data_IF_190683441637
#
_entry.id   IF_190683441637
#
_cell.length_a   1.000
_cell.length_b   1.000
_cell.length_c   1.000
_cell.angle_alpha   90.00
_cell.angle_beta   90.00
_cell.angle_gamma   90.00
#
_symmetry.space_group_name_H-M   'P 1'
#
loop_
_entity.id
_entity.type
_entity.pdbx_description
1 polymer ?
#
# COMPACT_ATOMS: atom_id res chain seq x y z
N UNK A 1 4.07 19.99 13.37
CA UNK A 1 2.82 19.87 14.51
C UNK A 1 1.61 19.93 13.57
N UNK A 2 1.18 18.70 13.76
CA UNK A 2 -0.31 18.50 13.09
C UNK A 2 -1.61 18.98 13.66
N UNK A 3 -2.26 19.84 13.70
CA UNK A 3 -3.24 20.18 14.33
C UNK A 3 -3.98 18.92 14.72
N UNK A 4 -4.70 18.68 15.78
CA UNK A 4 -5.67 17.74 15.59
C UNK A 4 -6.99 18.48 16.29
N UNK A 5 -7.07 19.24 16.11
CA UNK A 5 -8.69 20.07 16.70
C UNK A 5 -10.09 19.85 15.87
N UNK A 6 -9.72 18.74 14.74
CA UNK A 6 -10.53 18.32 13.90
C UNK A 6 -11.33 17.15 14.31
N UNK A 7 -10.96 16.05 15.20
CA UNK A 7 -11.28 14.94 15.65
C UNK A 7 -12.57 14.81 16.42
N UNK A 8 -12.99 15.85 17.41
CA UNK A 8 -13.69 15.93 18.48
C UNK A 8 -15.02 15.61 18.24
N UNK A 9 -15.47 15.46 17.15
CA UNK A 9 -17.38 15.53 16.70
C UNK A 9 -17.77 14.97 15.39
N UNK A 10 -16.94 14.12 14.99
CA UNK A 10 -17.04 12.81 13.89
C UNK A 10 -16.76 11.32 14.33
N UNK A 11 -18.14 10.72 13.75
CA UNK A 11 -18.10 9.22 13.92
C UNK A 11 -16.90 8.63 13.33
N UNK A 12 -15.93 8.14 13.85
CA UNK A 12 -14.62 7.47 13.51
C UNK A 12 -15.14 6.62 11.83
N UNK A 13 -14.50 6.74 10.78
CA UNK A 13 -14.56 5.99 9.89
C UNK A 13 -13.49 4.64 9.81
N UNK A 14 -14.64 3.19 9.70
CA UNK A 14 -13.81 2.10 9.93
C UNK A 14 -12.89 1.42 8.56
N UNK A 15 -11.75 2.09 8.19
CA UNK A 15 -11.09 1.40 7.14
C UNK A 15 -10.45 -0.19 7.82
N UNK A 16 -11.03 -0.81 6.68
CA UNK A 16 -10.95 -2.25 6.69
C UNK A 16 -10.29 -2.35 5.82
N UNK A 17 -8.93 -2.77 5.44
CA UNK A 17 -7.82 -3.40 4.53
C UNK A 17 -8.41 -4.45 4.76
N UNK A 18 -8.18 -5.64 3.85
CA UNK A 18 -8.15 -6.79 3.10
C UNK A 18 -7.02 -6.96 2.15
N UNK A 19 -5.46 -7.43 2.39
CA UNK A 19 -4.91 -8.22 1.32
C UNK A 19 -5.27 -9.87 1.03
N UNK A 20 -5.86 -9.91 -0.31
CA UNK A 20 -5.91 -10.83 -0.84
C UNK A 20 -4.79 -11.97 -1.33
N UNK A 21 -4.53 -12.88 -0.52
CA UNK A 21 -3.42 -13.72 -0.64
C UNK A 21 -3.78 -15.33 -0.81
N UNK A 22 -3.16 -15.67 -1.87
CA UNK A 22 -3.40 -17.40 -2.11
C UNK A 22 -2.24 -18.10 -0.83
N UNK A 23 -2.38 -19.62 -0.29
CA UNK A 23 -1.49 -20.07 0.34
C UNK A 23 -0.06 -19.72 -0.15
N UNK A 24 -0.35 -20.38 -1.42
CA UNK A 24 1.08 -20.29 -2.31
C UNK A 24 1.96 -19.01 -2.13
N UNK A 25 1.42 -18.10 -2.56
CA UNK A 25 1.72 -16.09 -2.16
C UNK A 25 2.47 -16.18 -1.04
N UNK A 26 0.92 -16.84 0.26
CA UNK A 26 1.81 -16.34 1.37
C UNK A 26 3.53 -16.90 1.78
N UNK A 27 3.48 -18.48 1.09
CA UNK A 27 4.29 -19.38 1.84
C UNK A 27 5.70 -18.55 1.07
N UNK A 28 5.65 -18.30 -0.33
CA UNK A 28 7.04 -17.32 -0.98
C UNK A 28 7.59 -16.22 -0.28
N UNK A 29 5.97 -15.59 -0.04
CA UNK A 29 6.33 -14.41 1.19
C UNK A 29 7.25 -14.67 1.94
N UNK A 30 6.87 -15.40 3.13
CA UNK A 30 7.37 -15.94 4.15
C UNK A 30 8.59 -16.39 4.02
N UNK A 31 9.23 -17.35 2.75
CA UNK A 31 10.57 -18.00 2.24
C UNK A 31 11.19 -16.57 2.23
N UNK A 32 10.82 -15.74 1.24
CA UNK A 32 11.44 -14.45 1.04
C UNK A 32 12.36 -13.57 2.46
N UNK A 33 11.19 -12.83 2.98
CA UNK A 33 11.09 -12.62 4.17
C UNK A 33 12.10 -13.00 5.32
N UNK A 34 12.11 -15.11 5.21
CA UNK A 34 13.06 -15.66 6.40
C UNK A 34 15.01 -15.17 5.54
N UNK A 35 14.58 -15.52 4.26
CA UNK A 35 16.22 -15.35 3.28
C UNK A 35 17.11 -14.23 4.20
N UNK A 36 15.36 -13.16 3.42
CA UNK A 36 16.39 -11.87 3.67
C UNK A 36 16.32 -10.80 4.95
N UNK A 37 15.72 -11.49 5.71
CA UNK A 37 16.26 -11.44 7.20
C UNK A 37 16.98 -12.20 8.10
N UNK A 38 17.35 -13.68 7.32
CA UNK A 38 18.80 -13.93 8.05
C UNK A 38 20.24 -13.25 7.38
N UNK A 39 19.97 -13.24 6.14
CA UNK A 39 21.35 -12.54 5.43
C UNK A 39 21.42 -11.26 5.83
N UNK A 40 20.78 -10.49 6.65
CA UNK A 40 21.02 -8.76 7.20
C UNK A 40 21.02 -9.16 8.77
N UNK A 41 20.89 -10.38 9.49
CA UNK A 41 21.80 -10.15 10.38
C UNK A 41 23.40 -10.70 10.67
N UNK A 42 23.45 -11.26 9.16
CA UNK A 42 25.35 -10.88 9.42
C UNK A 42 25.65 -9.97 8.99
N UNK A 43 26.90 -10.00 9.40
CA UNK A 43 27.87 -8.44 8.38
C UNK A 43 28.05 -9.07 7.12
N UNK A 44 28.38 -10.17 6.65
CA UNK A 44 28.83 -10.64 5.81
C UNK A 44 27.51 -10.26 4.41
N UNK A 45 26.01 -10.75 4.69
CA UNK A 45 24.88 -11.33 4.42
C UNK A 45 24.60 -9.75 4.25
N UNK A 46 24.52 -8.77 4.76
CA UNK A 46 24.44 -7.37 5.08
C UNK A 46 25.10 -6.95 3.53
N UNK A 47 26.45 -7.02 3.41
CA UNK A 47 27.72 -6.30 2.18
C UNK A 47 27.13 -7.15 1.08
N UNK A 48 26.76 -8.26 1.41
CA UNK A 48 26.74 -9.73 -0.24
C UNK A 48 24.77 -8.71 -0.49
N UNK A 49 24.05 -8.39 0.33
CA UNK A 49 22.70 -7.92 -0.14
C UNK A 49 22.61 -6.29 -0.63
N UNK A 50 23.72 -5.34 -0.22
CA UNK A 50 24.31 -3.98 -0.37
C UNK A 50 24.45 -4.10 -1.54
N UNK A 51 25.82 -5.16 -2.02
CA UNK A 51 26.31 -5.29 -3.46
C UNK A 51 25.84 -5.63 -4.73
N UNK A 52 24.77 -6.95 -4.14
CA UNK A 52 23.92 -7.63 -5.18
C UNK A 52 23.00 -7.78 -5.01
N UNK A 53 22.21 -6.54 -4.63
CA UNK A 53 20.41 -6.19 -4.99
C UNK A 53 19.85 -7.33 -5.72
N UNK A 54 20.35 -7.09 -6.88
CA UNK A 54 19.42 -7.66 -8.38
C UNK A 54 19.53 -9.32 -7.96
N UNK A 55 20.34 -9.84 -7.92
CA UNK A 55 20.55 -11.73 -7.13
C UNK A 55 19.87 -11.59 -6.35
N UNK A 56 19.41 -11.09 -5.07
CA UNK A 56 18.47 -11.87 -4.22
C UNK A 56 16.97 -11.42 -4.31
N UNK A 57 16.96 -10.64 -5.05
CA UNK A 57 15.19 -9.86 -5.70
C UNK A 57 15.16 -10.40 -7.13
N UNK A 58 15.86 -11.30 -7.71
CA UNK A 58 15.39 -12.25 -8.91
C UNK A 58 15.03 -10.82 -10.07
N UNK A 59 16.42 -9.54 -10.05
CA UNK A 59 15.95 -8.25 -11.06
C UNK A 59 14.76 -8.06 -10.37
N UNK A 60 14.33 -7.78 -9.13
CA UNK A 60 12.72 -6.68 -9.34
C UNK A 60 13.80 -5.43 -8.48
N UNK A 61 14.78 -5.28 -7.70
CA UNK A 61 15.44 -5.05 -7.42
C UNK A 61 16.75 -4.68 -7.77
N UNK A 62 17.40 -3.24 -8.58
CA UNK A 62 18.57 -3.02 -8.85
C UNK A 62 19.65 -2.04 -7.97
N UNK A 63 20.86 -1.78 -7.91
CA UNK A 63 20.77 -0.93 -7.48
C UNK A 63 21.34 0.40 -8.07
N UNK A 64 21.04 0.05 -9.64
CA UNK A 64 20.77 1.41 -10.11
C UNK A 64 19.53 1.52 -10.48
N UNK A 65 19.26 3.28 -10.76
CA UNK A 65 17.58 4.00 -10.71
C UNK A 65 17.22 3.27 -12.26
N UNK A 66 15.84 3.72 -12.25
CA UNK A 66 15.19 3.40 -13.25
C UNK A 66 15.50 3.94 -14.73
N UNK A 67 15.80 3.70 -15.78
CA UNK A 67 16.40 4.29 -16.97
C UNK A 67 15.34 5.55 -17.35
N UNK A 68 15.79 6.32 -17.74
CA UNK A 68 14.99 7.74 -18.07
C UNK A 68 13.73 7.47 -19.08
N UNK A 69 14.03 6.75 -19.85
CA UNK A 69 12.73 5.62 -20.97
C UNK A 69 11.43 5.27 -20.07
N UNK A 70 12.11 4.33 -18.62
CA UNK A 70 11.46 3.58 -18.01
C UNK A 70 10.29 4.67 -17.60
N UNK A 71 11.17 5.60 -16.81
CA UNK A 71 10.41 7.18 -15.95
C UNK A 71 9.09 8.04 -17.48
N UNK A 72 9.72 8.18 -18.36
CA UNK A 72 8.83 8.32 -19.11
C UNK A 72 7.59 7.52 -19.85
N UNK A 73 7.82 6.57 -20.12
CA UNK A 73 6.36 5.24 -20.23
C UNK A 73 5.84 4.69 -19.03
N UNK A 74 6.12 5.20 -17.80
CA UNK A 74 5.43 4.67 -16.64
C UNK A 74 4.36 5.57 -16.38
N UNK A 75 3.18 4.84 -16.86
CA UNK A 75 1.66 5.69 -16.21
C UNK A 75 1.33 4.80 -14.84
N UNK A 76 0.77 5.85 -14.10
CA UNK A 76 0.81 5.74 -13.03
C UNK A 76 -1.15 5.43 -12.74
N UNK A 77 -1.88 4.32 -12.17
CA UNK A 77 -3.14 4.64 -12.17
C UNK A 77 -3.93 4.13 -11.46
N UNK A 78 -4.31 5.27 -9.68
CA UNK A 78 -4.74 5.07 -8.94
C UNK A 78 -6.37 5.17 -8.91
N UNK A 79 -7.34 3.98 -8.25
CA UNK A 79 -8.53 4.13 -8.31
C UNK A 79 -9.06 4.27 -7.02
N UNK A 80 -9.50 5.13 -5.98
CA UNK A 80 -10.24 4.86 -5.01
C UNK A 80 -11.73 4.83 -5.21
N UNK A 81 -12.05 3.81 -4.49
CA UNK A 81 -13.59 3.09 -4.47
C UNK A 81 -14.13 4.05 -3.15
N UNK A 82 -14.93 4.86 -2.93
CA UNK A 82 -15.63 5.31 -1.75
C UNK A 82 -16.71 4.88 -1.62
N UNK A 83 -17.50 4.08 -0.07
CA UNK A 83 -19.11 4.06 0.05
C UNK A 83 -19.13 4.61 1.19
N UNK A 84 -19.97 6.30 1.36
CA UNK A 84 -20.53 6.73 2.21
C UNK A 84 -22.18 6.82 2.41
N UNK A 85 -22.27 8.18 3.32
CA UNK A 85 -23.60 8.15 3.22
C UNK A 85 -24.05 10.00 2.96
N UNK A 86 -25.24 9.97 2.08
CA UNK A 86 -25.82 11.22 2.24
C UNK A 86 -25.94 12.07 2.61
N UNK A 87 -26.67 11.62 3.88
CA UNK A 87 -27.41 12.86 5.30
C UNK A 87 -26.03 12.28 6.12
N UNK A 88 -25.62 13.33 6.98
CA UNK A 88 -25.05 13.10 8.87
C UNK A 88 -26.25 12.22 9.58
N UNK A 89 -25.58 11.12 10.09
CA UNK A 89 -26.32 10.13 11.01
C UNK A 89 -27.12 11.30 11.78
N UNK A 90 -27.82 11.19 12.41
CA UNK A 90 -28.50 11.89 14.00
C UNK A 90 -27.85 10.80 14.70
N UNK A 91 -26.64 11.67 15.95
CA UNK A 91 -25.95 10.97 16.76
C UNK A 91 -26.55 10.20 17.69
N UNK A 92 -28.16 9.53 17.61
CA UNK A 92 -28.97 8.95 18.44
C UNK A 92 -29.15 7.47 17.97
N UNK A 93 -28.82 6.71 17.05
CA UNK A 93 -29.18 5.42 16.69
C UNK A 93 -27.95 4.97 17.04
N UNK A 94 -27.54 3.18 17.40
CA UNK A 94 -26.71 2.49 17.47
C UNK A 94 -26.56 1.69 16.49
N UNK A 95 -27.41 2.04 14.91
CA UNK A 95 -27.32 1.55 13.81
C UNK A 95 -27.23 2.60 12.44
N UNK A 96 -25.70 2.34 12.30
CA UNK A 96 -25.36 2.92 11.22
C UNK A 96 -26.12 2.37 9.76
N UNK A 97 -26.99 2.90 9.24
CA UNK A 97 -27.70 2.77 7.75
C UNK A 97 -26.54 1.97 6.60
N UNK A 98 -26.95 1.09 6.13
CA UNK A 98 -26.17 0.79 4.75
C UNK A 98 -25.80 1.94 4.20
N UNK A 99 -24.28 2.36 3.68
CA UNK A 99 -24.07 3.39 2.61
C UNK A 99 -24.72 3.45 1.32
N UNK A 100 -24.99 4.65 1.22
CA UNK A 100 -26.01 5.26 -0.39
C UNK A 100 -25.45 6.11 -0.98
N UNK A 101 -24.36 6.52 -0.83
CA UNK A 101 -23.28 6.79 -1.63
C UNK A 101 -21.82 6.65 -2.26
N UNK A 102 -21.65 6.55 -3.02
CA UNK A 102 -20.70 5.46 -3.95
C UNK A 102 -19.81 7.17 -4.39
N UNK A 103 -18.45 7.05 -4.47
CA UNK A 103 -17.54 7.70 -4.72
C UNK A 103 -16.01 7.04 -5.68
N UNK A 104 -16.11 7.58 -6.94
CA UNK A 104 -14.47 6.91 -7.68
C UNK A 104 -14.01 8.36 -7.66
N UNK A 105 -12.67 8.30 -7.06
CA UNK A 105 -11.46 8.91 -7.54
C UNK A 105 -10.40 8.44 -8.36
N UNK A 106 -10.17 8.58 -9.85
CA UNK A 106 -9.05 8.32 -10.40
C UNK A 106 -8.28 9.07 -10.08
N UNK A 107 -7.08 9.16 -9.61
CA UNK A 107 -5.88 9.49 -9.91
C UNK A 107 -4.50 9.18 -11.13
N UNK A 108 -4.77 10.05 -12.14
CA UNK A 108 -4.01 9.66 -13.50
C UNK A 108 -2.43 10.05 -13.07
N UNK A 109 -0.99 9.57 -13.52
CA UNK A 109 -0.15 9.84 -13.41
C UNK A 109 0.50 10.52 -15.21
N UNK A 110 1.27 10.99 -15.59
CA UNK A 110 1.83 11.70 -16.65
C UNK A 110 2.10 10.21 -17.66
N UNK A 111 1.76 10.37 -18.74
CA UNK A 111 1.76 8.87 -20.02
C UNK A 111 0.08 8.64 -20.42
N UNK A 112 -1.10 9.28 -20.15
CA UNK A 112 -2.24 8.46 -20.26
C UNK A 112 -2.66 9.72 -21.48
#
# INVERSE_FOLDING_TARGET
>A
MFRTNYLNNESYVKFLGYLKLSFYEALVHIWISFVLGFLSYFMLGRSLLEKYPSFFTVGKFTSTGPTRQQVLETSTKIIFYAKGWKNKASDSTNKTPEPDKKMKLTITGPGM
#
